data_IF_427603225511
#
_entry.id   IF_427603225511
#
_cell.length_a   1.000
_cell.length_b   1.000
_cell.length_c   1.000
_cell.angle_alpha   90.00
_cell.angle_beta   90.00
_cell.angle_gamma   90.00
#
_symmetry.space_group_name_H-M   'P 1'
#
loop_
_entity.id
_entity.type
_entity.pdbx_description
1 polymer ?
#
# COMPACT_ATOMS: atom_id res chain seq x y z
N UNK A 1 -20.53 13.85 -3.66
CA UNK A 1 -19.29 13.05 -2.97
C UNK A 1 -18.96 11.75 -3.06
N UNK A 2 -18.33 11.03 -3.96
CA UNK A 2 -17.61 10.02 -4.24
C UNK A 2 -17.36 9.32 -2.99
N UNK A 3 -18.00 7.74 -3.27
CA UNK A 3 -18.20 7.34 -1.99
C UNK A 3 -16.39 6.46 -1.82
N UNK A 4 -16.04 6.52 -0.90
CA UNK A 4 -15.12 6.22 -0.01
C UNK A 4 -15.07 4.82 -0.01
N UNK A 5 -14.49 4.26 -0.53
CA UNK A 5 -14.43 2.56 -0.77
C UNK A 5 -14.87 2.47 0.91
N UNK A 6 -15.84 1.47 1.12
CA UNK A 6 -16.07 0.86 2.28
C UNK A 6 -15.22 -0.85 1.79
N UNK A 7 -14.12 -0.99 1.77
CA UNK A 7 -13.20 -2.26 1.64
C UNK A 7 -13.85 -2.85 3.12
N UNK A 8 -13.84 -4.49 2.69
CA UNK A 8 -13.90 -5.07 3.67
C UNK A 8 -13.85 -5.19 4.93
N UNK A 9 -12.06 -4.85 4.74
CA UNK A 9 -11.47 -4.83 6.02
C UNK A 9 -11.19 -3.65 6.65
N UNK A 10 -11.24 -3.49 7.81
CA UNK A 10 -11.25 -2.40 8.90
C UNK A 10 -9.88 -2.97 9.68
N UNK A 11 -8.85 -1.37 9.46
CA UNK A 11 -7.67 -1.28 10.29
C UNK A 11 -7.39 -0.70 11.06
N UNK A 12 -8.44 -0.37 12.22
CA UNK A 12 -9.00 0.84 12.96
C UNK A 12 -7.82 0.76 13.46
N UNK A 13 -7.34 1.41 14.22
CA UNK A 13 -6.55 1.36 15.42
C UNK A 13 -5.21 0.21 15.13
N UNK A 14 -4.75 -0.19 14.03
CA UNK A 14 -3.73 -1.00 13.37
C UNK A 14 -2.52 0.10 12.95
N UNK A 15 -3.28 0.71 12.11
CA UNK A 15 -2.43 1.54 11.19
C UNK A 15 -3.23 3.33 10.91
N UNK A 16 -2.57 4.03 11.28
CA UNK A 16 -3.08 5.81 10.69
C UNK A 16 -3.71 5.61 9.25
N UNK A 17 -4.60 6.58 9.30
CA UNK A 17 -5.74 6.40 8.20
C UNK A 17 -5.35 7.00 6.87
N UNK A 18 -4.29 7.94 7.14
CA UNK A 18 -3.23 8.72 5.82
C UNK A 18 -2.36 7.75 5.45
N UNK A 19 -2.06 6.59 5.94
CA UNK A 19 -1.38 5.48 5.33
C UNK A 19 -2.13 4.45 4.86
N UNK A 20 -3.88 4.01 5.03
CA UNK A 20 -4.56 3.49 4.23
C UNK A 20 -4.98 4.22 3.41
N UNK A 21 -5.22 5.58 3.23
CA UNK A 21 -5.87 6.37 2.58
C UNK A 21 -4.72 6.70 1.25
N UNK A 22 -3.14 6.51 1.27
CA UNK A 22 -2.61 6.73 0.80
C UNK A 22 -2.24 5.00 -0.02
N UNK A 23 -2.08 3.95 0.21
CA UNK A 23 -2.30 2.41 -0.07
C UNK A 23 -2.98 2.62 -1.20
N UNK A 24 -4.49 2.80 -0.92
CA UNK A 24 -5.49 3.33 -2.08
C UNK A 24 -5.41 3.90 -3.29
N UNK A 25 -4.63 5.00 -3.09
CA UNK A 25 -4.54 6.33 -3.90
C UNK A 25 -3.24 5.70 -4.57
N UNK A 26 -2.02 4.69 -4.18
CA UNK A 26 -1.30 4.40 -5.24
C UNK A 26 -1.77 3.12 -6.10
N UNK A 27 -2.09 2.47 -5.29
CA UNK A 27 -2.39 1.00 -5.99
C UNK A 27 -3.91 1.42 -7.32
N UNK A 28 -4.97 2.24 -7.10
CA UNK A 28 -5.84 2.37 -8.07
C UNK A 28 -4.86 3.33 -9.47
N UNK A 29 -3.78 4.46 -8.82
CA UNK A 29 -3.07 5.24 -9.84
C UNK A 29 -1.81 3.77 -10.58
N UNK A 30 -1.89 2.83 -9.98
CA UNK A 30 -1.36 1.92 -10.55
C UNK A 30 -2.15 0.60 -11.15
N UNK A 31 -2.98 1.30 -11.48
CA UNK A 31 -3.83 0.12 -12.45
C UNK A 31 -4.55 -0.67 -11.84
N UNK A 32 -4.31 -0.95 -10.25
CA UNK A 32 -5.53 -2.23 -9.83
C UNK A 32 -7.12 -1.87 -10.10
N UNK A 33 -7.56 -2.99 -9.82
CA UNK A 33 -8.94 -3.47 -10.10
C UNK A 33 -9.83 -3.15 -8.65
N UNK A 34 -10.93 -2.95 -8.89
CA UNK A 34 -11.57 -2.61 -7.37
C UNK A 34 -11.28 -4.21 -6.60
N UNK A 35 -11.42 -5.06 -7.42
CA UNK A 35 -11.63 -6.67 -6.48
C UNK A 35 -9.87 -6.87 -6.17
N UNK A 36 -8.94 -6.44 -6.23
CA UNK A 36 -7.54 -6.67 -6.38
C UNK A 36 -7.09 -5.54 -4.84
N UNK A 37 -7.92 -4.46 -5.14
CA UNK A 37 -7.32 -3.47 -3.95
C UNK A 37 -7.32 -3.90 -2.68
N UNK A 38 -8.04 -4.99 -1.90
CA UNK A 38 -8.80 -5.80 -0.92
C UNK A 38 -7.09 -6.59 -0.24
N UNK A 39 -6.88 -7.19 -1.12
CA UNK A 39 -5.56 -7.99 -1.28
C UNK A 39 -4.82 -7.14 -0.98
N UNK A 40 -4.31 -6.02 -1.92
CA UNK A 40 -2.97 -5.10 -2.34
C UNK A 40 -3.28 -4.39 -0.72
N UNK A 41 -4.50 -3.69 0.05
CA UNK A 41 -4.55 -3.39 0.93
C UNK A 41 -4.06 -4.29 2.12
N UNK A 42 -4.02 -5.65 2.04
CA UNK A 42 -3.52 -6.19 3.11
C UNK A 42 -2.51 -6.87 3.54
N UNK A 43 -1.39 -6.89 2.38
CA UNK A 43 -0.28 -7.31 1.97
C UNK A 43 0.66 -5.73 2.06
N UNK A 44 0.26 -4.89 2.13
CA UNK A 44 0.66 -3.54 1.80
C UNK A 44 0.73 -3.08 3.58
N UNK A 45 -0.27 -3.24 4.15
CA UNK A 45 -0.62 -3.09 5.77
C UNK A 45 0.56 -3.72 6.46
N UNK A 46 0.58 -4.64 6.36
CA UNK A 46 1.50 -5.95 7.14
C UNK A 46 3.04 -5.50 6.47
N UNK A 47 3.09 -5.01 5.64
CA UNK A 47 4.62 -4.68 5.36
C UNK A 47 4.86 -3.45 6.04
N UNK A 48 3.80 -2.38 5.94
CA UNK A 48 3.73 -1.15 6.63
C UNK A 48 3.96 -1.68 8.46
N UNK A 49 3.21 -2.40 8.85
CA UNK A 49 3.59 -2.70 10.33
C UNK A 49 4.96 -2.84 10.76
N UNK A 50 5.52 -3.87 9.97
CA UNK A 50 6.75 -4.10 10.05
C UNK A 50 7.52 -2.92 9.76
N UNK A 51 7.41 -2.31 9.16
CA UNK A 51 7.90 -0.81 8.79
C UNK A 51 8.65 0.43 9.90
N UNK A 52 9.73 0.62 10.26
CA UNK A 52 9.84 1.12 11.40
C UNK A 52 10.71 2.73 10.47
N UNK A 53 9.50 3.88 10.03
CA UNK A 53 10.94 4.63 9.92
C UNK A 53 12.19 5.44 11.13
N UNK A 54 13.04 5.15 10.65
CA UNK A 54 14.10 6.45 11.21
C UNK A 54 15.03 7.04 10.32
N UNK A 55 14.32 8.17 10.92
CA UNK A 55 15.33 9.85 10.67
C UNK A 55 16.58 9.59 10.35
N UNK A 56 17.32 8.79 10.89
CA UNK A 56 18.59 9.21 10.78
C UNK A 56 19.06 8.49 9.62
N UNK A 57 18.64 7.53 9.02
CA UNK A 57 18.78 6.75 7.72
C UNK A 57 18.14 7.45 6.81
N UNK A 58 16.85 8.08 6.90
CA UNK A 58 16.16 8.67 6.21
C UNK A 58 16.71 9.42 4.81
N UNK A 59 18.02 9.86 4.79
CA UNK A 59 19.21 10.94 4.19
C UNK A 59 17.73 12.08 3.61
N UNK A 60 17.58 12.60 5.16
CA UNK A 60 16.51 14.06 5.02
C UNK A 60 15.04 13.53 4.23
N UNK A 61 14.72 12.61 4.34
CA UNK A 61 13.84 12.44 3.58
C UNK A 61 12.37 12.41 4.72
N UNK A 62 11.20 12.57 4.63
CA UNK A 62 9.96 12.60 5.64
C UNK A 62 9.48 11.34 5.79
N UNK A 63 8.89 11.11 7.05
CA UNK A 63 8.37 9.47 7.25
C UNK A 63 7.18 9.33 6.00
N UNK A 64 6.35 10.34 5.33
CA UNK A 64 5.64 10.46 4.13
C UNK A 64 6.33 9.87 2.83
N UNK A 65 7.20 10.11 2.67
CA UNK A 65 7.98 9.73 1.27
C UNK A 65 8.68 8.33 1.60
N UNK A 66 9.42 7.52 2.85
CA UNK A 66 9.60 6.49 2.92
C UNK A 66 7.89 5.64 3.08
N UNK A 67 7.37 6.00 3.44
CA UNK A 67 6.05 4.91 3.72
C UNK A 67 5.36 4.92 2.22
N UNK A 68 5.18 6.16 0.89
CA UNK A 68 5.07 5.92 -0.08
C UNK A 68 5.99 5.33 -1.08
N UNK A 69 7.72 5.17 -0.48
CA UNK A 69 8.63 3.94 -1.48
C UNK A 69 7.88 2.51 -0.99
N UNK A 70 7.77 2.16 -0.01
CA UNK A 70 7.63 1.05 0.76
C UNK A 70 6.41 0.68 0.34
N UNK A 71 5.26 1.39 -0.10
CA UNK A 71 3.53 1.14 -0.90
C UNK A 71 3.92 0.85 -2.13
N UNK A 72 4.77 1.57 -2.95
CA UNK A 72 4.70 1.70 -4.21
C UNK A 72 5.72 0.40 -4.61
N UNK A 73 6.85 0.07 -3.74
CA UNK A 73 7.22 -1.09 -4.25
C UNK A 73 6.43 -2.91 -3.84
N UNK A 74 5.99 -2.79 -2.52
CA UNK A 74 5.19 -3.75 -2.48
C UNK A 74 4.04 -4.15 -3.45
N UNK A 75 3.57 -2.97 -4.18
CA UNK A 75 2.50 -3.20 -5.61
C UNK A 75 3.31 -3.39 -6.65
N UNK A 76 4.05 -3.09 -6.75
CA UNK A 76 5.15 -3.61 -7.62
C UNK A 76 5.37 -5.05 -7.75
N UNK A 77 5.54 -5.59 -6.40
CA UNK A 77 6.25 -7.06 -6.78
C UNK A 77 4.73 -7.67 -6.66
N UNK A 78 4.15 -7.66 -6.57
CA UNK A 78 2.85 -8.13 -6.78
C UNK A 78 2.32 -7.99 -7.79
N UNK A 79 2.12 -7.22 -9.00
CA UNK A 79 1.62 -6.94 -10.02
C UNK A 79 2.92 -7.89 -11.16
N UNK A 80 4.44 -7.90 -10.46
CA UNK A 80 5.16 -8.71 -11.04
C UNK A 80 5.12 -10.06 -11.26
N UNK A 81 4.61 -10.88 -10.09
CA UNK A 81 4.72 -12.11 -9.30
C UNK A 81 3.62 -12.46 -10.03
N UNK A 82 2.20 -11.88 -9.77
CA UNK A 82 0.67 -12.19 -10.85
C UNK A 82 1.04 -12.30 -12.26
N UNK A 83 2.00 -11.08 -13.06
CA UNK A 83 1.89 -10.93 -14.11
C UNK A 83 3.17 -12.75 -15.07
N UNK A 84 3.80 -13.09 -14.04
CA UNK A 84 4.58 -14.20 -14.02
C UNK A 84 3.89 -15.69 -14.46
N UNK A 85 3.21 -15.50 -13.64
CA UNK A 85 1.73 -16.52 -13.42
C UNK A 85 0.97 -16.75 -14.65
N UNK A 86 0.40 -15.77 -15.16
CA UNK A 86 0.00 -15.87 -16.31
C UNK A 86 0.45 -16.10 -17.77
N UNK A 87 1.63 -15.91 -17.34
CA UNK A 87 2.38 -16.05 -18.91
C UNK A 87 2.89 -17.59 -18.75
N UNK A 88 2.36 -18.49 -18.27
CA UNK A 88 2.77 -20.56 -18.21
C UNK A 88 1.37 -21.28 -18.62
#
# INVERSE_FOLDING_TARGET
MRSDAMFDNSYDGVLDDWKLKLITRRARRMGFRDFELDDAQQQTVLALLHFRFDPARANGACESTAVTAVIDRQQWERESRENTHRGA
#
